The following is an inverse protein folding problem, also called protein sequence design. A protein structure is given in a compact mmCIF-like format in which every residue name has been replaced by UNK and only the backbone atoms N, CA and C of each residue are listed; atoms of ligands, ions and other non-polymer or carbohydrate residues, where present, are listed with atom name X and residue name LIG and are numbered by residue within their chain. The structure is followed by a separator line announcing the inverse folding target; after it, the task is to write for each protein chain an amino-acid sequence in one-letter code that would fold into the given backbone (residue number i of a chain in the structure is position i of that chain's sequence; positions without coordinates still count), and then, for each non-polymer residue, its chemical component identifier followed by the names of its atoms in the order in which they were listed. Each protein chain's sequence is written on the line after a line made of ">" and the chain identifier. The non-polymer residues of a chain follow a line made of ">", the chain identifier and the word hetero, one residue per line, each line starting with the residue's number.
data_IF_057697110887
#
_entry.id   IF_057697110887
#
_cell.length_a   1.000
_cell.length_b   1.000
_cell.length_c   1.000
_cell.angle_alpha   90.00
_cell.angle_beta   90.00
_cell.angle_gamma   90.00
#
_symmetry.space_group_name_H-M   'P 1'
#
loop_
_entity.id
_entity.type
_entity.pdbx_description
1 polymer ?
#
# COMPACT_ATOMS: atom_id res chain seq x y z
N UNK A 1 -16.86 -19.83 48.33
CA UNK A 1 -16.60 -19.18 46.90
C UNK A 1 -15.21 -19.35 46.03
N UNK A 2 -15.46 -20.42 44.99
CA UNK A 2 -15.17 -20.51 44.22
C UNK A 2 -14.65 -19.22 42.92
N UNK A 3 -13.44 -19.76 41.99
CA UNK A 3 -12.99 -18.74 41.27
C UNK A 3 -14.65 -18.19 40.17
N UNK A 4 -14.87 -19.58 39.77
CA UNK A 4 -15.78 -19.74 39.06
C UNK A 4 -17.18 -18.63 39.25
N UNK A 5 -17.87 -19.00 40.03
CA UNK A 5 -18.82 -18.18 41.14
C UNK A 5 -18.39 -16.59 41.18
N UNK A 6 -17.05 -16.15 41.47
CA UNK A 6 -16.79 -15.08 41.73
C UNK A 6 -16.74 -14.26 40.42
N UNK A 7 -16.08 -14.82 39.17
CA UNK A 7 -16.50 -14.78 37.84
C UNK A 7 -17.89 -14.06 37.50
N UNK A 8 -18.97 -14.99 37.27
CA UNK A 8 -20.37 -15.16 37.56
C UNK A 8 -21.08 -14.00 38.10
N UNK A 9 -20.30 -13.93 39.20
CA UNK A 9 -20.66 -12.47 39.95
C UNK A 9 -20.69 -11.31 39.72
N UNK A 10 -19.12 -11.12 38.92
CA UNK A 10 -18.41 -9.97 38.11
C UNK A 10 -19.24 -10.01 36.42
N UNK A 11 -19.87 -11.08 36.35
CA UNK A 11 -20.14 -10.45 35.29
C UNK A 11 -21.34 -10.47 35.27
N UNK A 12 -22.40 -10.58 36.25
CA UNK A 12 -24.06 -9.72 37.23
C UNK A 12 -23.74 -9.14 36.89
N UNK A 13 -22.87 -8.22 37.84
CA UNK A 13 -22.58 -6.64 37.87
C UNK A 13 -22.42 -5.62 36.75
N UNK A 14 -22.69 -6.73 35.97
CA UNK A 14 -22.51 -5.58 34.19
C UNK A 14 -23.91 -5.23 33.83
N UNK A 15 -24.92 -6.42 34.20
CA UNK A 15 -26.07 -6.40 33.53
C UNK A 15 -26.97 -5.95 34.81
N UNK A 16 -26.53 -6.33 36.24
CA UNK A 16 -27.51 -5.31 37.34
C UNK A 16 -26.69 -4.92 38.29
N UNK A 17 -27.25 -4.14 39.41
CA UNK A 17 -26.51 -4.08 40.50
C UNK A 17 -26.65 -4.62 41.71
N UNK A 18 -25.34 -5.49 42.56
CA UNK A 18 -24.92 -6.65 42.81
C UNK A 18 -25.84 -6.01 44.71
N UNK A 19 -26.39 -7.07 44.97
CA UNK A 19 -27.00 -7.02 45.87
C UNK A 19 -25.78 -6.72 47.22
N UNK A 20 -26.25 -6.36 48.35
CA UNK A 20 -25.45 -6.03 49.89
C UNK A 20 -24.59 -8.04 50.29
N UNK A 21 -25.70 -8.77 50.52
CA UNK A 21 -25.52 -10.11 50.24
C UNK A 21 -23.98 -10.76 49.57
N UNK A 22 -23.67 -10.48 48.17
CA UNK A 22 -23.27 -10.88 46.47
C UNK A 22 -21.76 -9.76 47.20
N UNK A 23 -21.90 -8.51 47.71
CA UNK A 23 -20.95 -7.97 47.95
C UNK A 23 -20.19 -8.41 48.87
N UNK A 24 -20.85 -8.61 50.08
CA UNK A 24 -20.16 -9.52 50.95
C UNK A 24 -19.45 -10.57 50.74
N UNK A 25 -20.39 -11.54 50.11
CA UNK A 25 -19.37 -12.89 49.73
C UNK A 25 -18.06 -12.56 48.55
N UNK A 26 -17.71 -11.43 48.19
CA UNK A 26 -16.88 -11.07 47.10
C UNK A 26 -15.92 -10.48 48.20
N UNK A 27 -16.28 -9.74 49.31
CA UNK A 27 -15.36 -8.85 49.78
C UNK A 27 -14.29 -10.04 50.92
N UNK A 28 -15.55 -10.97 51.21
CA UNK A 28 -14.65 -12.01 52.09
C UNK A 28 -13.92 -12.92 51.16
N UNK A 29 -14.34 -13.40 50.23
CA UNK A 29 -13.05 -13.98 49.01
C UNK A 29 -11.67 -13.40 48.80
N UNK A 30 -12.13 -11.61 48.76
CA UNK A 30 -11.03 -10.95 48.10
C UNK A 30 -9.94 -10.76 49.74
N UNK A 31 -10.73 -10.72 50.67
CA UNK A 31 -9.54 -10.77 51.64
C UNK A 31 -8.83 -12.27 52.04
N UNK A 32 -9.21 -13.32 51.42
CA UNK A 32 -8.91 -14.62 51.07
C UNK A 32 -7.85 -14.85 50.56
N UNK A 33 -7.46 -13.86 49.02
CA UNK A 33 -7.01 -13.84 48.05
C UNK A 33 -6.60 -12.61 47.84
N UNK A 34 -5.22 -11.79 48.05
CA UNK A 34 -4.96 -10.79 48.70
C UNK A 34 -4.84 -9.96 46.90
N UNK A 35 -4.13 -11.35 46.70
CA UNK A 35 -3.29 -10.67 45.39
C UNK A 35 -4.34 -10.80 43.66
N UNK A 36 -5.72 -11.02 44.34
CA UNK A 36 -6.49 -10.41 43.01
C UNK A 36 -7.00 -9.29 43.69
N UNK A 37 -7.04 -8.81 44.80
CA UNK A 37 -8.10 -7.57 45.70
C UNK A 37 -8.31 -6.40 44.26
N UNK A 38 -6.83 -6.23 43.51
CA UNK A 38 -7.00 -4.85 42.89
C UNK A 38 -7.65 -4.89 41.88
N UNK A 39 -8.05 -6.07 41.03
CA UNK A 39 -8.39 -7.04 39.77
C UNK A 39 -9.99 -6.72 40.34
N UNK A 40 -10.20 -7.38 41.59
CA UNK A 40 -11.85 -7.13 41.63
C UNK A 40 -12.52 -6.16 42.19
N UNK A 41 -11.78 -5.16 42.68
CA UNK A 41 -12.09 -3.45 43.26
C UNK A 41 -12.36 -2.93 42.16
N UNK A 42 -11.35 -2.92 40.90
CA UNK A 42 -11.33 -2.05 39.70
C UNK A 42 -12.75 -2.47 39.21
N UNK A 43 -13.33 -4.00 38.68
CA UNK A 43 -14.18 -4.45 38.18
C UNK A 43 -15.55 -4.03 38.63
N UNK A 44 -15.51 -3.87 40.23
CA UNK A 44 -16.82 -3.43 40.89
C UNK A 44 -16.94 -2.02 40.81
N UNK A 45 -15.56 -1.47 40.97
CA UNK A 45 -15.96 0.21 40.73
C UNK A 45 -16.39 0.84 38.73
N UNK A 46 -15.87 -0.02 38.11
CA UNK A 46 -16.35 0.18 36.87
C UNK A 46 -17.94 0.00 36.79
N UNK A 47 -18.08 -1.38 37.26
CA UNK A 47 -19.37 -1.79 36.96
C UNK A 47 -20.62 -0.26 38.00
N UNK A 48 -20.54 0.18 38.97
CA UNK A 48 -20.70 0.73 39.34
C UNK A 48 -20.72 1.90 39.19
N UNK A 49 -20.03 2.81 38.15
CA UNK A 49 -19.78 3.74 37.57
C UNK A 49 -20.81 3.72 36.35
N UNK A 50 -20.55 2.69 35.58
CA UNK A 50 -21.12 2.41 34.21
C UNK A 50 -23.08 2.37 34.84
N UNK A 51 -23.41 1.85 35.80
CA UNK A 51 -24.72 2.01 36.27
C UNK A 51 -25.19 2.72 36.83
N UNK A 52 -24.27 3.99 37.25
CA UNK A 52 -24.71 5.71 37.13
C UNK A 52 -24.33 6.61 36.22
N UNK A 53 -24.17 6.22 34.81
CA UNK A 53 -24.70 6.71 33.79
C UNK A 53 -25.72 7.04 33.62
N UNK A 54 -26.28 8.03 32.84
CA UNK A 54 -27.73 8.35 32.60
C UNK A 54 -27.83 7.52 31.01
N UNK A 55 -29.35 6.88 30.86
CA UNK A 55 -29.48 6.11 29.89
C UNK A 55 -29.64 7.04 28.79
N UNK A 56 -28.60 7.36 28.05
CA UNK A 56 -28.35 7.83 26.50
C UNK A 56 -29.65 7.83 25.72
N UNK A 57 -30.58 9.03 25.47
CA UNK A 57 -31.64 9.56 24.58
C UNK A 57 -30.85 9.14 22.77
N UNK A 58 -31.60 7.78 22.40
CA UNK A 58 -31.70 6.89 21.16
C UNK A 58 -32.27 8.07 20.36
N UNK A 59 -31.43 8.30 19.19
CA UNK A 59 -32.10 9.51 18.33
C UNK A 59 -33.52 8.59 17.34
N UNK A 60 -34.42 9.14 17.31
CA UNK A 60 -35.66 8.30 17.03
C UNK A 60 -35.33 7.76 15.30
N UNK A 61 -34.39 8.58 14.21
CA UNK A 61 -33.95 8.49 13.28
C UNK A 61 -32.55 7.30 13.20
N UNK A 62 -32.04 7.04 14.46
CA UNK A 62 -30.68 6.32 14.53
C UNK A 62 -30.94 5.12 13.38
N UNK A 63 -31.85 3.86 12.49
CA UNK A 63 -31.85 3.18 12.00
C UNK A 63 -31.82 3.72 10.96
N UNK A 64 -32.14 5.09 10.39
CA UNK A 64 -32.16 5.69 9.06
C UNK A 64 -31.04 6.09 8.88
N UNK A 65 -29.91 6.58 9.83
CA UNK A 65 -28.75 6.98 9.57
C UNK A 65 -27.79 5.80 9.68
N UNK A 66 -27.90 5.23 9.96
CA UNK A 66 -27.25 3.71 9.95
C UNK A 66 -27.23 3.03 8.45
N UNK A 67 -28.14 3.27 8.10
CA UNK A 67 -28.50 2.49 6.36
C UNK A 67 -28.27 3.78 5.65
N UNK A 68 -28.13 4.62 5.88
CA UNK A 68 -27.68 5.88 4.99
C UNK A 68 -25.93 5.73 5.23
N UNK A 69 -25.43 5.38 5.74
CA UNK A 69 -24.14 5.31 6.15
C UNK A 69 -23.78 3.64 5.57
N UNK A 70 -24.67 2.77 5.59
CA UNK A 70 -23.56 1.63 5.13
C UNK A 70 -24.03 1.75 3.18
N UNK A 71 -24.87 2.00 3.38
CA UNK A 71 -25.05 2.52 1.54
C UNK A 71 -24.15 3.76 1.22
N UNK A 72 -23.76 4.34 2.15
CA UNK A 72 -23.13 4.93 1.42
C UNK A 72 -21.37 4.45 1.40
N UNK A 73 -21.34 3.90 2.50
CA UNK A 73 -19.41 3.04 2.12
C UNK A 73 -19.97 2.06 1.12
N UNK A 74 -20.84 1.26 0.86
CA UNK A 74 -20.90 0.32 -0.37
C UNK A 74 -20.86 1.31 -2.15
N UNK A 75 -21.63 2.25 -1.86
CA UNK A 75 -21.18 3.24 -3.53
C UNK A 75 -19.82 3.68 -3.51
N UNK A 76 -19.18 3.88 -2.29
CA UNK A 76 -17.94 4.44 -2.10
C UNK A 76 -17.18 3.49 -2.52
N UNK A 77 -17.38 1.94 -2.42
CA UNK A 77 -16.12 0.88 -2.65
C UNK A 77 -16.67 0.20 -3.90
N UNK A 78 -17.77 0.81 -4.48
CA UNK A 78 -18.36 0.40 -5.86
C UNK A 78 -17.66 1.72 -6.91
N UNK A 79 -17.57 2.93 -6.61
CA UNK A 79 -16.77 4.10 -7.14
C UNK A 79 -15.09 3.77 -7.42
N UNK A 80 -14.49 3.09 -6.18
CA UNK A 80 -13.66 2.83 -6.29
C UNK A 80 -12.85 1.81 -7.44
N UNK A 81 -14.02 0.53 -7.34
CA UNK A 81 -13.65 -0.45 -7.93
C UNK A 81 -14.32 -0.50 -9.72
N UNK A 82 -14.84 0.71 -9.99
CA UNK A 82 -15.28 1.47 -11.24
C UNK A 82 -14.44 2.54 -11.60
N UNK A 83 -13.10 2.70 -10.98
CA UNK A 83 -12.04 3.32 -11.68
C UNK A 83 -11.45 2.48 -12.93
N UNK A 84 -12.27 1.64 -13.59
CA UNK A 84 -11.58 1.17 -14.71
C UNK A 84 -10.03 2.09 -14.75
N UNK A 85 -9.46 1.32 -15.51
CA UNK A 85 -8.13 1.54 -16.20
C UNK A 85 -8.10 2.41 -17.69
N UNK A 86 -9.29 2.92 -17.92
CA UNK A 86 -9.63 3.76 -19.33
C UNK A 86 -8.51 4.65 -19.16
N UNK A 87 -7.76 5.31 -18.21
CA UNK A 87 -6.85 6.11 -18.58
C UNK A 87 -5.49 5.33 -19.07
N UNK A 88 -4.93 3.72 -18.89
CA UNK A 88 -4.31 2.74 -19.21
C UNK A 88 -4.65 2.51 -20.37
N UNK A 89 -5.46 2.39 -20.88
CA UNK A 89 -6.08 1.82 -22.24
C UNK A 89 -5.85 3.43 -23.28
N UNK A 90 -6.13 4.32 -22.72
CA UNK A 90 -5.88 5.46 -23.74
C UNK A 90 -4.35 5.95 -23.81
N UNK A 91 -3.58 5.52 -22.94
CA UNK A 91 -1.73 5.58 -22.87
C UNK A 91 -1.36 4.77 -24.50
N UNK A 92 -1.93 3.49 -24.10
CA UNK A 92 -1.66 2.02 -24.56
C UNK A 92 -1.92 2.66 -26.09
N UNK A 93 -3.21 2.56 -26.28
CA UNK A 93 -3.08 2.86 -27.86
C UNK A 93 -2.78 4.17 -28.58
N UNK A 94 -2.37 5.31 -27.85
CA UNK A 94 -1.42 6.37 -28.29
C UNK A 94 -0.05 6.03 -28.41
N UNK A 95 0.58 5.56 -27.65
CA UNK A 95 2.06 4.81 -27.97
C UNK A 95 2.62 3.60 -28.33
N UNK A 96 1.42 2.64 -28.66
CA UNK A 96 1.49 1.39 -29.85
C UNK A 96 1.60 1.85 -31.38
N UNK A 97 1.38 2.82 -31.89
CA UNK A 97 1.18 3.49 -33.13
C UNK A 97 3.16 3.96 -33.77
N UNK A 98 3.39 4.31 -32.29
CA UNK A 98 4.90 5.37 -32.17
C UNK A 98 5.63 4.24 -31.97
N UNK A 99 5.42 3.31 -31.46
CA UNK A 99 6.32 1.82 -31.11
C UNK A 99 6.65 1.12 -32.05
N UNK A 100 5.63 0.89 -32.93
CA UNK A 100 5.06 0.32 -34.37
C UNK A 100 5.83 0.75 -35.14
N UNK A 101 6.03 2.21 -35.26
CA UNK A 101 7.16 2.77 -36.63
C UNK A 101 8.69 2.51 -35.87
N UNK A 102 9.21 2.88 -34.65
CA UNK A 102 10.28 2.50 -34.15
C UNK A 102 11.03 1.10 -34.26
N UNK A 103 9.83 -0.04 -34.44
CA UNK A 103 10.36 -1.31 -34.19
C UNK A 103 10.56 -1.67 -36.23
N UNK A 104 9.62 -0.68 -36.87
CA UNK A 104 10.00 -1.55 -38.33
C UNK A 104 11.16 -0.51 -38.96
N UNK A 105 11.47 0.43 -38.33
CA UNK A 105 13.10 1.07 -38.63
C UNK A 105 14.07 0.12 -38.00
N UNK A 106 14.21 -0.17 -36.66
CA UNK A 106 14.88 -1.20 -36.47
C UNK A 106 15.22 -2.50 -37.38
N UNK A 107 14.13 -3.02 -38.00
CA UNK A 107 14.08 -4.35 -38.04
C UNK A 107 14.62 -4.03 -39.72
N UNK A 108 14.25 -2.85 -40.32
CA UNK A 108 15.09 -2.48 -41.47
C UNK A 108 16.19 -2.32 -41.49
N UNK A 109 16.93 -2.13 -40.28
CA UNK A 109 18.46 -1.36 -40.26
C UNK A 109 18.65 -2.59 -40.18
N UNK A 110 18.50 -3.58 -39.30
CA UNK A 110 19.15 -4.94 -39.43
C UNK A 110 19.30 -5.67 -40.12
N UNK A 111 18.27 -5.86 -41.23
CA UNK A 111 17.88 -6.33 -42.46
C UNK A 111 19.09 -5.75 -43.46
N UNK A 112 19.47 -4.51 -43.54
CA UNK A 112 20.19 -3.86 -44.42
C UNK A 112 22.13 -4.25 -43.43
N UNK A 113 21.99 -4.33 -42.36
CA UNK A 113 23.48 -4.29 -41.73
C UNK A 113 24.16 -6.27 -41.87
N UNK A 114 22.95 -6.81 -42.23
CA UNK A 114 22.76 -8.17 -42.59
C UNK A 114 23.23 -8.62 -44.44
N UNK A 115 22.51 -7.68 -44.79
CA UNK A 115 23.31 -7.92 -46.48
C UNK A 115 24.67 -8.51 -47.02
N UNK A 116 25.38 -9.64 -47.13
CA UNK A 116 26.70 -9.33 -47.49
C UNK A 116 27.00 -8.48 -48.38
N UNK A 117 27.63 -7.48 -48.55
CA UNK A 117 27.86 -6.67 -49.67
C UNK A 117 28.79 -7.24 -50.43
N UNK A 118 29.00 -7.74 -51.47
CA UNK A 118 29.60 -7.95 -52.16
C UNK A 118 29.70 -6.36 -53.20
N UNK A 119 30.95 -5.73 -53.03
CA UNK A 119 31.48 -4.76 -53.78
C UNK A 119 30.46 -3.43 -54.32
N UNK A 120 30.81 -2.08 -53.03
CA UNK A 120 31.16 -1.04 -54.20
C UNK A 120 31.28 0.33 -53.36
N UNK A 121 32.79 0.13 -52.65
CA UNK A 121 33.64 1.65 -52.62
C UNK A 121 33.36 2.76 -53.15
N UNK A 122 31.62 3.55 -53.96
CA UNK A 122 32.02 4.73 -54.61
C UNK A 122 30.70 5.41 -54.20
N UNK A 123 29.56 4.74 -53.18
CA UNK A 123 28.41 5.96 -52.90
C UNK A 123 28.09 6.82 -51.65
N UNK A 124 29.73 5.92 -50.52
CA UNK A 124 29.96 7.11 -49.55
C UNK A 124 30.25 8.02 -49.50
N UNK A 125 30.68 8.72 -50.56
CA UNK A 125 30.83 10.23 -50.96
C UNK A 125 29.68 11.02 -50.44
N UNK A 126 28.65 11.07 -50.95
CA UNK A 126 27.38 11.47 -51.55
C UNK A 126 26.34 11.48 -50.39
N UNK A 127 26.25 10.61 -49.50
CA UNK A 127 25.71 10.57 -48.17
C UNK A 127 26.22 11.25 -47.21
N UNK A 128 27.57 11.74 -47.11
CA UNK A 128 28.01 12.46 -46.20
C UNK A 128 28.00 13.99 -46.07
N UNK A 129 27.66 14.25 -47.40
CA UNK A 129 27.56 15.68 -47.55
C UNK A 129 26.20 16.30 -47.50
N UNK A 130 25.39 15.08 -47.12
CA UNK A 130 23.92 15.60 -46.98
C UNK A 130 23.71 15.32 -45.11
N UNK A 131 24.29 14.60 -44.97
CA UNK A 131 24.38 14.24 -43.35
C UNK A 131 25.67 15.31 -42.33
N UNK A 132 26.45 16.08 -42.97
CA UNK A 132 27.44 17.18 -42.23
C UNK A 132 26.60 18.35 -42.35
N UNK A 133 25.18 18.55 -43.36
CA UNK A 133 24.92 19.89 -42.69
C UNK A 133 23.96 19.66 -41.62
N UNK A 134 23.37 18.81 -41.48
CA UNK A 134 22.76 18.39 -40.44
C UNK A 134 23.23 18.26 -39.22
N UNK A 135 24.74 18.20 -38.74
CA UNK A 135 25.54 17.70 -37.69
C UNK A 135 26.33 19.07 -37.45
N UNK A 136 25.85 20.60 -37.80
CA UNK A 136 26.60 22.05 -37.23
C UNK A 136 25.99 22.04 -36.18
N UNK A 137 24.88 21.88 -35.28
CA UNK A 137 23.55 21.81 -34.19
C UNK A 137 23.63 21.34 -33.00
N UNK A 138 24.79 19.80 -32.97
CA UNK A 138 25.26 19.54 -31.80
C UNK A 138 26.07 19.49 -31.05
N UNK A 139 26.18 20.63 -29.87
CA UNK A 139 27.20 20.85 -28.75
C UNK A 139 27.81 19.76 -28.11
N UNK A 140 29.18 19.86 -27.77
CA UNK A 140 29.68 18.17 -27.54
C UNK A 140 29.53 18.48 -25.87
N UNK A 141 29.03 19.36 -25.41
CA UNK A 141 28.67 19.37 -23.80
C UNK A 141 27.10 18.68 -23.81
N UNK A 142 26.79 18.23 -24.45
CA UNK A 142 25.28 17.38 -24.69
C UNK A 142 25.56 16.16 -24.54
N UNK A 143 26.98 15.76 -24.38
CA UNK A 143 27.53 14.11 -24.29
C UNK A 143 28.29 13.54 -22.92
N UNK A 144 28.28 14.61 -21.80
CA UNK A 144 28.94 14.75 -20.70
C UNK A 144 27.92 13.76 -19.53
N UNK A 145 26.69 14.09 -19.80
CA UNK A 145 25.60 14.02 -19.28
C UNK A 145 25.46 12.44 -19.29
N UNK A 146 25.89 11.97 -20.60
CA UNK A 146 25.22 10.74 -20.79
C UNK A 146 26.63 9.41 -20.18
N UNK A 147 28.18 10.34 -20.11
CA UNK A 147 29.23 9.61 -19.64
C UNK A 147 29.19 9.61 -17.97
N UNK A 148 28.32 10.74 -17.39
CA UNK A 148 28.06 10.83 -15.99
C UNK A 148 27.14 9.20 -15.29
N UNK A 149 26.18 9.62 -16.34
CA UNK A 149 24.95 8.53 -15.97
C UNK A 149 25.63 6.76 -16.38
N UNK A 150 26.62 7.08 -16.97
CA UNK A 150 27.04 5.80 -17.80
C UNK A 150 28.04 5.22 -15.89
N UNK A 151 28.81 6.00 -15.93
CA UNK A 151 29.44 6.06 -14.65
C UNK A 151 29.24 5.62 -13.23
N UNK A 152 28.21 6.10 -13.43
CA UNK A 152 26.88 6.14 -12.30
C UNK A 152 26.38 4.27 -12.14
N UNK A 153 26.07 4.07 -13.26
CA UNK A 153 25.33 2.83 -13.15
C UNK A 153 26.47 1.45 -13.32
N UNK A 154 27.45 2.04 -13.52
CA UNK A 154 27.73 0.83 -13.50
C UNK A 154 28.99 0.45 -11.92
N UNK A 155 28.85 1.06 -11.28
CA UNK A 155 28.96 1.78 -10.09
C UNK A 155 27.98 1.25 -8.69
N UNK A 156 26.76 1.59 -8.78
CA UNK A 156 25.53 1.31 -8.61
C UNK A 156 25.43 -0.88 -8.77
N UNK A 157 25.24 -1.48 -9.64
CA UNK A 157 25.71 -2.71 -10.26
C UNK A 157 26.51 -3.70 -9.44
N UNK A 158 27.59 -3.01 -9.09
CA UNK A 158 28.78 -4.12 -8.27
C UNK A 158 28.45 -3.87 -7.33
N UNK A 159 28.06 -2.96 -6.19
CA UNK A 159 27.27 -2.58 -5.08
C UNK A 159 26.49 -3.55 -4.57
N UNK A 160 25.13 -3.72 -5.60
CA UNK A 160 24.30 -4.32 -5.58
C UNK A 160 24.81 -5.70 -5.53
N UNK A 161 25.93 -6.26 -6.66
CA UNK A 161 26.53 -7.77 -6.37
C UNK A 161 27.08 -8.46 -5.18
N UNK A 162 27.60 -7.62 -4.30
CA UNK A 162 27.96 -7.44 -3.12
C UNK A 162 27.11 -7.76 -2.10
N UNK A 163 26.05 -6.94 -2.27
CA UNK A 163 24.62 -7.41 -1.42
C UNK A 163 23.91 -7.97 -1.43
N UNK A 164 24.19 -8.88 -2.94
CA UNK A 164 23.20 -10.21 -2.97
C UNK A 164 24.48 -11.19 -3.01
N UNK A 165 25.43 -11.31 -2.27
CA UNK A 165 26.69 -12.33 -2.03
C UNK A 165 26.29 -12.74 -0.79
N UNK A 166 26.13 -11.43 0.22
CA UNK A 166 26.29 -11.56 1.85
C UNK A 166 24.74 -11.82 1.88
N UNK A 167 23.74 -12.05 1.10
CA UNK A 167 22.31 -12.28 1.40
C UNK A 167 21.87 -13.85 1.18
N UNK A 168 23.15 -14.50 0.40
CA UNK A 168 22.87 -15.85 0.42
C UNK A 168 23.47 -16.82 1.24
N UNK A 169 22.90 -17.07 2.17
CA UNK A 169 23.48 -18.27 3.08
C UNK A 169 24.40 -19.16 2.43
#
# INVERSE_FOLDING_TARGET
>A
MNELELKQLLEDSWKRPLTQSEVGTIRDWVKAHPARQAEVEQELALSGVIHRLPDAPVSSNFNSQVWQKIEASDRADQRSRSRSPSSLESIWRRWVPRLAGGLAILTVTILVLKQPGDGSSKQAASGLAAAAVQAEGLDPAMFEDFEAIRTLAESDTALDVELLAALQP
#
